data_IF_829642485348
#
_entry.id   IF_829642485348
#
_cell.length_a   1.000
_cell.length_b   1.000
_cell.length_c   1.000
_cell.angle_alpha   90.00
_cell.angle_beta   90.00
_cell.angle_gamma   90.00
#
_symmetry.space_group_name_H-M   'P 1'
#
loop_
_entity.id
_entity.type
_entity.pdbx_description
1 polymer ?
#
# COMPACT_ATOMS: atom_id res chain seq x y z
N UNK A 1 0.37 17.66 -8.16
CA UNK A 1 2.09 18.17 -9.31
C UNK A 1 2.61 19.05 -8.59
N UNK A 2 2.43 20.53 -8.29
CA UNK A 2 2.95 21.53 -8.01
C UNK A 2 3.88 20.59 -6.69
N UNK A 3 2.42 20.38 -5.37
CA UNK A 3 3.30 19.60 -4.20
C UNK A 3 4.39 19.00 -3.86
N UNK A 4 4.20 18.36 -5.26
CA UNK A 4 5.46 17.16 -5.19
C UNK A 4 6.67 17.90 -6.32
N UNK A 5 6.34 19.03 -7.20
CA UNK A 5 7.69 19.07 -7.47
C UNK A 5 8.61 20.29 -6.86
N UNK A 6 7.11 21.11 -5.49
CA UNK A 6 7.96 21.85 -4.47
C UNK A 6 8.95 21.16 -3.64
N UNK A 7 8.35 20.16 -2.99
CA UNK A 7 9.40 18.73 -2.15
C UNK A 7 10.82 18.30 -3.03
N UNK A 8 10.75 18.34 -4.33
CA UNK A 8 11.91 18.38 -5.50
C UNK A 8 13.03 18.86 -5.15
N UNK A 9 12.05 20.48 -4.93
CA UNK A 9 13.05 21.53 -4.76
C UNK A 9 13.74 21.73 -3.50
N UNK A 10 12.93 21.79 -2.29
CA UNK A 10 13.67 21.47 -1.18
C UNK A 10 14.70 20.32 -0.61
N UNK A 11 14.29 19.58 -1.81
CA UNK A 11 15.09 18.13 -1.35
C UNK A 11 16.43 18.23 -2.00
N UNK A 12 15.84 18.91 -3.04
CA UNK A 12 17.76 19.60 -4.13
C UNK A 12 18.31 20.96 -2.73
N UNK A 13 18.02 21.47 -2.70
CA UNK A 13 18.11 22.60 -1.75
C UNK A 13 18.95 21.97 -0.77
N UNK A 14 18.20 21.18 0.10
CA UNK A 14 18.88 20.51 1.42
C UNK A 14 19.68 19.04 0.87
N UNK A 15 19.72 18.49 -0.19
CA UNK A 15 20.57 16.98 0.11
C UNK A 15 21.70 17.22 -0.92
N UNK A 16 21.20 18.14 -1.86
CA UNK A 16 21.80 18.78 -3.13
C UNK A 16 21.80 17.35 -4.57
N UNK A 17 21.60 16.07 -3.68
CA UNK A 17 21.77 14.73 -4.38
C UNK A 17 19.87 13.89 -4.51
N UNK A 18 19.39 13.77 -5.25
CA UNK A 18 18.07 13.83 -4.98
C UNK A 18 17.53 12.24 -6.38
N UNK A 19 16.90 11.83 -6.11
CA UNK A 19 16.31 10.36 -6.76
C UNK A 19 14.92 10.88 -6.83
N UNK A 20 14.30 10.58 -7.75
CA UNK A 20 12.80 10.95 -7.81
C UNK A 20 11.90 9.55 -8.05
N UNK A 21 10.85 8.87 -6.85
CA UNK A 21 10.06 8.43 -7.33
C UNK A 21 9.38 7.65 -6.50
N UNK A 22 8.27 7.65 -7.63
CA UNK A 22 6.44 7.50 -7.20
C UNK A 22 5.69 7.54 -8.31
N UNK A 23 4.59 8.28 -7.97
CA UNK A 23 3.51 8.46 -9.31
C UNK A 23 3.99 9.37 -9.71
N UNK A 24 4.54 10.46 -9.57
CA UNK A 24 5.05 11.56 -10.42
C UNK A 24 5.86 11.47 -11.56
N UNK A 25 6.65 10.11 -11.10
CA UNK A 25 8.02 10.05 -12.12
C UNK A 25 7.60 9.24 -13.56
N UNK A 26 6.00 9.21 -13.65
CA UNK A 26 5.47 8.35 -14.69
C UNK A 26 5.48 9.70 -15.58
N UNK A 27 5.43 11.12 -15.57
CA UNK A 27 5.74 12.02 -16.27
C UNK A 27 7.01 13.02 -15.71
N UNK A 28 7.82 12.06 -16.27
CA UNK A 28 9.72 12.08 -16.39
C UNK A 28 10.33 13.62 -17.12
N UNK A 29 9.61 14.15 -18.26
CA UNK A 29 9.72 15.16 -19.03
C UNK A 29 9.21 16.83 -18.09
N UNK A 30 8.08 16.75 -17.56
CA UNK A 30 7.64 18.09 -16.56
C UNK A 30 8.54 17.88 -15.09
N UNK A 31 9.20 16.64 -14.37
CA UNK A 31 10.19 17.03 -13.31
C UNK A 31 11.10 17.30 -13.92
N UNK A 32 12.17 17.03 -15.13
CA UNK A 32 12.70 17.50 -15.51
C UNK A 32 13.42 18.88 -16.01
N UNK A 33 12.32 19.57 -16.79
CA UNK A 33 12.04 20.76 -17.06
C UNK A 33 12.07 21.64 -16.04
N UNK A 34 11.78 21.42 -14.86
CA UNK A 34 11.40 22.22 -13.58
C UNK A 34 12.80 22.32 -12.95
N UNK A 35 13.18 20.85 -12.76
CA UNK A 35 13.96 20.26 -11.97
C UNK A 35 15.16 20.05 -12.66
N UNK A 36 16.14 19.95 -13.70
CA UNK A 36 16.89 19.65 -14.47
C UNK A 36 18.52 18.93 -13.55
N UNK A 37 18.33 19.30 -12.47
CA UNK A 37 19.35 18.73 -11.42
C UNK A 37 19.15 16.95 -10.52
N UNK A 38 17.70 16.94 -10.82
CA UNK A 38 18.15 15.65 -9.93
C UNK A 38 18.49 14.34 -11.05
N UNK A 39 18.97 13.54 -9.85
CA UNK A 39 20.20 12.22 -10.36
C UNK A 39 19.24 11.60 -11.53
N UNK A 40 18.21 11.03 -10.73
CA UNK A 40 17.31 9.90 -11.57
C UNK A 40 15.90 9.91 -11.35
N UNK A 41 15.30 9.53 -12.25
CA UNK A 41 13.29 9.47 -12.09
C UNK A 41 12.94 8.01 -12.24
N UNK A 42 12.23 7.94 -11.28
CA UNK A 42 11.77 6.43 -11.72
C UNK A 42 10.02 6.50 -11.38
N UNK A 43 9.17 5.01 -12.21
CA UNK A 43 7.84 5.03 -11.64
C UNK A 43 7.29 4.68 -10.27
N UNK A 44 6.21 4.21 -10.07
CA UNK A 44 5.84 3.78 -9.01
C UNK A 44 5.60 2.20 -8.71
N UNK A 45 6.22 1.28 -9.18
CA UNK A 45 6.96 0.30 -9.45
C UNK A 45 8.07 -0.61 -9.46
N UNK A 46 9.31 0.86 -9.85
CA UNK A 46 10.48 0.84 -10.25
C UNK A 46 11.73 0.18 -9.00
N UNK A 47 10.88 -0.51 -8.01
CA UNK A 47 11.67 -1.18 -7.04
C UNK A 47 13.35 -1.03 -6.99
N UNK A 48 13.47 -2.43 -8.42
CA UNK A 48 15.06 -2.46 -8.59
C UNK A 48 15.71 -1.45 -9.08
N UNK A 49 15.13 -0.64 -9.75
CA UNK A 49 15.70 0.29 -10.51
C UNK A 49 15.82 1.46 -9.89
N UNK A 50 14.98 1.70 -8.48
CA UNK A 50 15.63 2.79 -7.33
C UNK A 50 17.02 2.14 -6.67
N UNK A 51 16.85 0.93 -6.63
CA UNK A 51 17.83 0.39 -5.69
C UNK A 51 19.51 0.29 -6.63
N UNK A 52 19.13 0.31 -7.98
CA UNK A 52 20.24 0.37 -9.13
C UNK A 52 21.08 1.53 -9.20
N UNK A 53 20.34 2.99 -9.17
CA UNK A 53 19.95 4.50 -9.40
C UNK A 53 20.87 4.72 -7.27
N UNK A 54 20.01 3.84 -6.48
CA UNK A 54 20.79 4.50 -5.33
C UNK A 54 22.84 3.69 -5.18
N UNK A 55 22.57 2.39 -5.87
CA UNK A 55 23.69 2.10 -5.33
C UNK A 55 25.00 2.53 -6.58
N UNK A 56 24.36 3.24 -7.97
CA UNK A 56 25.31 4.18 -8.87
C UNK A 56 26.26 4.66 -8.01
N UNK A 57 25.43 6.02 -7.42
CA UNK A 57 25.35 6.82 -7.14
C UNK A 57 26.19 7.30 -5.25
N UNK A 58 25.68 5.78 -4.54
CA UNK A 58 26.25 5.55 -3.85
C UNK A 58 26.22 4.21 -3.55
N UNK A 59 27.81 3.97 -3.18
CA UNK A 59 28.29 2.22 -3.06
C UNK A 59 27.90 1.49 -2.42
N UNK A 60 27.37 0.36 -2.36
CA UNK A 60 26.72 -0.31 -1.34
C UNK A 60 27.89 -0.72 -0.44
N UNK A 61 27.46 -0.50 0.61
CA UNK A 61 28.10 -0.59 2.41
C UNK A 61 28.82 -2.00 1.98
N UNK A 62 29.77 -2.01 2.69
CA UNK A 62 30.25 -3.69 2.75
C UNK A 62 29.56 -4.31 4.03
N UNK A 63 28.88 -5.67 3.60
CA UNK A 63 28.12 -6.11 4.98
C UNK A 63 28.63 -6.44 5.59
N UNK A 64 28.40 -6.02 6.56
CA UNK A 64 28.78 -6.67 8.18
C UNK A 64 27.78 -7.03 8.97
N UNK A 65 27.58 -8.06 9.20
CA UNK A 65 26.49 -9.09 9.98
C UNK A 65 26.12 -8.75 11.34
N UNK A 66 27.71 -7.72 12.31
CA UNK A 66 26.53 -7.04 13.23
C UNK A 66 26.19 -6.11 13.34
N UNK A 67 26.10 -5.03 12.16
CA UNK A 67 25.76 -3.64 11.40
C UNK A 67 24.99 -3.92 10.61
N UNK A 68 24.64 -4.45 9.75
CA UNK A 68 23.44 -4.58 8.68
C UNK A 68 22.41 -5.55 9.08
N UNK A 69 21.57 -5.06 10.60
CA UNK A 69 20.72 -5.57 10.99
C UNK A 69 19.46 -5.15 10.78
N UNK A 70 18.72 -5.80 9.97
CA UNK A 70 17.10 -5.70 9.33
C UNK A 70 16.49 -6.29 9.91
N UNK A 71 15.28 -5.64 11.19
CA UNK A 71 14.29 -6.11 11.76
C UNK A 71 13.66 -7.04 11.15
N UNK A 72 12.78 -8.40 11.46
CA UNK A 72 11.89 -9.22 10.36
C UNK A 72 10.82 -8.40 10.20
N UNK A 73 10.35 -7.82 10.99
CA UNK A 73 9.48 -6.64 10.49
C UNK A 73 9.73 -5.83 9.32
N UNK A 74 10.67 -5.78 8.69
CA UNK A 74 11.39 -4.36 7.98
C UNK A 74 11.21 -3.31 8.77
N UNK A 75 12.04 -2.30 8.22
CA UNK A 75 12.08 -1.48 8.48
C UNK A 75 10.68 -0.60 8.31
N UNK A 76 10.10 -0.19 9.52
CA UNK A 76 8.88 1.71 9.15
C UNK A 76 9.64 2.89 10.07
N UNK A 77 8.41 3.27 8.91
CA UNK A 77 8.44 5.33 9.25
C UNK A 77 7.86 5.58 9.66
N UNK A 78 6.88 4.85 9.66
CA UNK A 78 5.57 4.88 11.09
C UNK A 78 6.04 5.49 12.43
N UNK A 79 5.44 5.56 13.37
CA UNK A 79 5.29 5.46 14.94
C UNK A 79 5.04 3.81 14.96
N UNK A 80 5.75 3.86 16.60
CA UNK A 80 5.60 2.64 16.67
C UNK A 80 4.29 1.46 16.88
N UNK A 81 2.86 2.33 17.15
CA UNK A 81 1.89 2.13 17.31
C UNK A 81 1.54 1.82 16.33
N UNK A 82 1.54 2.18 15.17
CA UNK A 82 0.40 1.37 13.75
C UNK A 82 1.61 1.21 12.75
N UNK A 83 1.08 0.65 11.49
CA UNK A 83 1.32 0.54 10.21
C UNK A 83 0.32 0.32 9.34
N UNK A 84 1.13 0.75 8.16
CA UNK A 84 0.12 0.45 6.76
C UNK A 84 0.09 -1.26 6.24
N UNK A 85 -0.73 -1.72 6.17
CA UNK A 85 -0.64 -2.85 5.15
C UNK A 85 -1.55 -2.72 3.89
N UNK A 86 -0.46 -2.86 2.87
CA UNK A 86 -0.75 -2.89 1.47
C UNK A 86 -1.47 -4.33 0.74
N UNK A 87 -2.81 -4.28 0.82
CA UNK A 87 -2.91 -5.47 0.51
C UNK A 87 -3.20 -6.13 -1.19
N UNK A 88 -2.83 -5.49 -1.75
CA UNK A 88 -3.21 -5.19 -3.70
C UNK A 88 -2.64 -3.70 -4.00
N UNK A 89 -2.38 -3.75 -5.30
CA UNK A 89 -2.13 -2.27 -6.16
C UNK A 89 -3.10 -2.54 -7.46
N UNK A 90 -2.90 -1.05 -7.76
CA UNK A 90 -4.32 -1.00 -8.71
C UNK A 90 -5.97 -1.28 -8.92
N UNK A 91 -6.37 -1.00 -9.87
CA UNK A 91 -7.81 -0.84 -9.64
C UNK A 91 -8.42 -1.36 -10.94
N UNK A 92 -9.17 -2.32 -10.87
CA UNK A 92 -10.32 -2.83 -12.08
C UNK A 92 -11.54 -1.66 -12.75
N UNK A 93 -11.49 -0.71 -11.64
CA UNK A 93 -12.18 0.61 -11.93
C UNK A 93 -12.47 1.18 -12.66
N UNK A 94 -13.39 1.37 -13.71
CA UNK A 94 -13.22 2.79 -14.70
C UNK A 94 -13.74 3.70 -14.15
N UNK A 95 -13.44 4.45 -12.90
CA UNK A 95 -14.21 5.42 -12.70
C UNK A 95 -13.88 6.77 -14.20
N UNK A 96 -14.84 7.12 -14.35
CA UNK A 96 -14.11 8.41 -15.51
C UNK A 96 -13.29 9.95 -14.94
N UNK A 97 -12.77 9.95 -13.73
CA UNK A 97 -12.10 10.63 -13.02
C UNK A 97 -10.68 10.16 -12.73
N UNK A 98 -10.48 8.92 -12.79
CA UNK A 98 -9.97 8.40 -12.07
C UNK A 98 -8.83 7.70 -13.06
N UNK A 99 -7.42 7.90 -12.69
CA UNK A 99 -5.98 8.29 -13.91
C UNK A 99 -5.25 6.57 -13.18
N UNK A 100 -5.80 5.93 -12.16
CA UNK A 100 -5.22 4.78 -11.54
C UNK A 100 -4.88 3.65 -12.07
N UNK A 101 -6.33 3.16 -13.11
CA UNK A 101 -5.97 2.21 -14.26
C UNK A 101 -5.13 2.25 -15.11
N UNK A 102 -4.95 3.62 -15.64
CA UNK A 102 -3.94 3.43 -16.84
C UNK A 102 -2.37 3.78 -16.20
N UNK A 103 -2.11 4.23 -14.73
CA UNK A 103 -1.07 4.46 -14.17
C UNK A 103 -0.15 3.44 -13.39
N UNK A 104 -0.98 2.88 -12.73
CA UNK A 104 -0.90 1.83 -11.97
C UNK A 104 -1.42 0.22 -12.29
N UNK A 105 -2.25 0.59 -13.36
CA UNK A 105 -2.67 -1.38 -14.10
C UNK A 105 -4.18 -1.12 -13.33
N UNK A 106 -4.56 -2.43 -13.73
CA UNK A 106 -5.66 -3.56 -13.22
C UNK A 106 -5.27 -3.75 -11.74
N UNK A 107 -6.28 -4.55 -10.42
CA UNK A 107 -6.21 -5.16 -9.54
C UNK A 107 -4.87 -6.35 -9.47
N UNK A 108 -4.55 -5.58 -8.78
CA UNK A 108 -3.54 -7.40 -8.38
C UNK A 108 -3.16 -7.26 -7.16
N UNK A 109 -3.83 -8.41 -6.76
CA UNK A 109 -3.79 -9.18 -4.99
C UNK A 109 -2.70 -9.49 -4.77
N UNK A 110 -2.17 -9.28 -3.53
CA UNK A 110 -0.67 -9.77 -3.02
C UNK A 110 -1.41 -11.28 -2.24
N UNK A 111 -0.73 -12.28 -2.48
CA UNK A 111 -1.50 -13.34 -1.85
C UNK A 111 -1.32 -13.23 -0.09
N UNK A 112 -2.64 -14.03 0.07
CA UNK A 112 -3.49 -13.54 1.43
C UNK A 112 -1.95 -14.20 2.56
N UNK A 113 -1.56 -15.31 2.59
CA UNK A 113 -0.38 -15.95 3.06
C UNK A 113 0.46 -15.11 3.81
N UNK A 114 0.96 -14.51 2.83
CA UNK A 114 2.81 -13.27 2.93
C UNK A 114 1.72 -12.03 3.43
N UNK A 115 0.43 -11.26 3.17
CA UNK A 115 0.03 -10.36 3.92
C UNK A 115 -0.64 -11.10 5.34
N UNK A 116 -1.19 -11.88 5.50
CA UNK A 116 -0.94 -12.65 7.03
C UNK A 116 0.18 -12.41 7.63
N UNK A 117 1.12 -13.14 7.16
CA UNK A 117 2.51 -13.39 7.81
C UNK A 117 3.75 -11.99 8.26
N UNK A 118 2.93 -10.66 7.07
CA UNK A 118 3.44 -9.88 7.46
C UNK A 118 3.04 -8.91 8.43
N UNK A 119 1.52 -9.15 8.73
CA UNK A 119 0.70 -8.69 9.57
C UNK A 119 0.85 -9.25 11.05
N UNK A 120 1.15 -10.30 11.26
CA UNK A 120 1.91 -11.00 12.26
C UNK A 120 3.03 -10.86 12.87
N UNK A 121 4.11 -10.61 11.80
CA UNK A 121 5.55 -9.93 12.09
C UNK A 121 5.62 -8.77 12.93
N UNK A 122 4.50 -7.77 12.12
CA UNK A 122 4.19 -6.47 12.74
C UNK A 122 3.44 -6.16 14.02
N UNK A 123 2.38 -7.20 14.68
CA UNK A 123 1.91 -7.38 15.24
C UNK A 123 2.95 -7.66 16.61
N UNK A 124 4.06 -8.59 16.08
CA UNK A 124 4.88 -9.25 17.51
C UNK A 124 5.74 -7.79 17.62
N UNK A 125 5.83 -7.36 16.51
CA UNK A 125 7.10 -5.96 16.59
C UNK A 125 6.25 -4.99 17.73
N UNK A 126 5.30 -5.04 18.42
CA UNK A 126 4.24 -3.90 19.33
C UNK A 126 3.34 -3.05 18.50
N UNK A 127 3.00 -3.52 17.15
CA UNK A 127 2.02 -2.68 16.48
C UNK A 127 0.81 -2.74 17.32
N UNK A 128 0.16 -2.04 17.62
CA UNK A 128 -1.28 -2.02 17.98
C UNK A 128 -2.13 -1.71 17.12
N UNK A 129 -2.04 -1.15 15.81
CA UNK A 129 -3.09 -1.16 14.90
C UNK A 129 -2.97 -1.08 13.47
N UNK A 130 -2.81 -1.87 12.82
CA UNK A 130 -2.81 -2.20 11.02
C UNK A 130 -3.71 -1.37 10.26
N UNK A 131 -3.65 -0.01 9.94
CA UNK A 131 -4.40 0.40 8.62
C UNK A 131 -4.17 -0.36 7.18
N UNK A 132 -5.31 -1.38 6.90
CA UNK A 132 -5.56 -1.84 5.77
C UNK A 132 -5.82 -1.23 4.59
N UNK A 133 -4.71 -1.03 3.59
CA UNK A 133 -4.67 -0.18 2.16
C UNK A 133 -4.80 -1.48 0.92
N UNK A 134 -5.22 -0.39 0.19
CA UNK A 134 -5.45 -0.63 -1.23
C UNK A 134 -6.04 0.81 -2.31
N UNK A 135 -6.28 0.42 -3.36
CA UNK A 135 -7.01 1.25 -4.12
C UNK A 135 -8.10 1.16 -4.26
N UNK A 136 -8.89 -0.13 -3.75
CA UNK A 136 -10.22 -0.78 -3.40
C UNK A 136 -9.87 -1.82 -2.62
N UNK A 137 -9.85 -1.71 -1.24
CA UNK A 137 -9.92 -2.61 -0.45
C UNK A 137 -11.22 -3.93 -0.37
N UNK A 138 -11.93 -3.75 -1.07
CA UNK A 138 -13.23 -4.34 -1.04
C UNK A 138 -13.30 -5.02 -2.22
N UNK A 139 -12.50 -5.37 -3.25
CA UNK A 139 -12.08 -6.13 -4.33
C UNK A 139 -10.73 -6.99 -4.08
N UNK A 140 -10.45 -6.95 -2.54
CA UNK A 140 -9.19 -7.82 -2.63
C UNK A 140 -9.54 -9.62 -2.86
N UNK A 141 -8.87 -9.92 -3.71
CA UNK A 141 -8.94 -11.24 -4.26
C UNK A 141 -9.47 -11.46 -5.60
N UNK A 142 -10.18 -10.74 -5.92
CA UNK A 142 -11.35 -10.81 -7.10
C UNK A 142 -10.75 -11.38 -8.47
N UNK A 143 -9.28 -10.45 -8.29
CA UNK A 143 -8.46 -11.07 -9.69
C UNK A 143 -8.10 -12.19 -9.69
N UNK A 144 -7.54 -12.79 -8.14
CA UNK A 144 -7.19 -14.29 -8.32
C UNK A 144 -8.12 -15.15 -8.17
N UNK A 145 -9.59 -14.69 -8.12
CA UNK A 145 -10.84 -15.83 -8.12
C UNK A 145 -10.85 -16.24 -6.57
N UNK A 146 -10.63 -15.19 -5.30
CA UNK A 146 -10.64 -15.64 -4.11
C UNK A 146 -9.61 -16.91 -4.10
N UNK A 147 -8.55 -17.41 -4.65
CA UNK A 147 -7.51 -18.57 -4.37
C UNK A 147 -6.97 -18.97 -3.09
N UNK A 148 -7.36 -20.02 -2.76
CA UNK A 148 -6.79 -20.15 -1.40
C UNK A 148 -5.53 -20.15 -1.34
N UNK A 149 -4.94 -19.14 -0.48
CA UNK A 149 -3.60 -19.13 0.39
C UNK A 149 -3.52 -19.94 1.50
N UNK A 150 -2.13 -20.23 2.40
CA UNK A 150 -2.12 -21.17 3.41
C UNK A 150 -1.70 -19.72 4.43
N UNK A 151 -2.07 -19.79 5.72
CA UNK A 151 -1.13 -18.97 6.89
C UNK A 151 -1.15 -19.93 7.87
N UNK A 152 -0.09 -20.43 8.37
CA UNK A 152 0.66 -21.09 9.65
C UNK A 152 -0.32 -22.23 9.31
N UNK A 153 0.19 -23.39 8.01
CA UNK A 153 -0.79 -24.08 7.60
C UNK A 153 -2.32 -24.33 7.84
N UNK A 154 -3.06 -23.35 7.99
CA UNK A 154 -4.17 -23.54 7.31
C UNK A 154 -5.06 -22.82 6.07
N UNK A 155 -5.45 -23.35 5.40
CA UNK A 155 -5.91 -22.70 4.47
C UNK A 155 -6.74 -21.58 4.43
N UNK A 156 -6.59 -20.56 3.53
CA UNK A 156 -7.09 -19.40 3.93
C UNK A 156 -7.78 -18.47 2.43
N UNK A 157 -8.95 -18.22 2.38
CA UNK A 157 -9.57 -17.64 0.99
C UNK A 157 -8.91 -16.32 0.63
N UNK A 158 -8.37 -15.96 -0.30
CA UNK A 158 -8.02 -14.38 -0.62
C UNK A 158 -8.96 -13.93 -0.65
N UNK A 159 -9.62 -13.18 -0.02
CA UNK A 159 -10.97 -12.09 -0.16
C UNK A 159 -11.06 -11.16 1.39
N UNK A 160 -10.84 -9.79 1.06
CA UNK A 160 -11.58 -9.32 1.98
C UNK A 160 -11.93 -9.63 3.71
N UNK A 161 -13.49 -10.40 3.29
CA UNK A 161 -13.73 -10.94 4.96
C UNK A 161 -12.93 -12.00 5.43
N UNK A 162 -12.13 -12.57 4.85
CA UNK A 162 -11.20 -13.64 5.23
C UNK A 162 -10.27 -13.19 5.67
N UNK A 163 -9.67 -12.18 4.88
CA UNK A 163 -8.33 -11.21 5.92
C UNK A 163 -9.16 -10.37 7.20
N UNK A 164 -10.09 -10.13 7.17
CA UNK A 164 -10.89 -9.71 8.61
C UNK A 164 -10.81 -10.58 9.56
N UNK A 165 -10.94 -11.69 9.07
CA UNK A 165 -11.26 -12.97 10.31
C UNK A 165 -10.16 -13.28 10.70
N UNK A 166 -9.14 -12.91 9.88
CA UNK A 166 -7.65 -13.69 10.43
C UNK A 166 -7.35 -12.61 11.05
N UNK A 167 -6.91 -11.40 10.45
CA UNK A 167 -6.23 -9.96 10.97
C UNK A 167 -7.10 -10.04 12.81
N UNK A 168 -8.36 -10.14 12.67
CA UNK A 168 -8.74 -9.91 14.13
C UNK A 168 -8.38 -11.15 15.38
N UNK A 169 -7.88 -11.91 15.14
CA UNK A 169 -7.38 -13.04 15.66
C UNK A 169 -5.71 -12.41 16.42
N UNK A 170 -5.54 -11.39 15.54
CA UNK A 170 -4.13 -10.90 15.99
C UNK A 170 -4.36 -10.17 17.37
N UNK A 171 -5.57 -9.85 17.80
CA UNK A 171 -5.87 -8.78 19.29
C UNK A 171 -5.51 -7.63 19.47
N UNK A 172 -5.08 -7.20 17.95
CA UNK A 172 -4.95 -5.20 17.80
C UNK A 172 -5.83 -5.07 16.95
N UNK A 173 -5.99 -3.30 16.79
CA UNK A 173 -7.05 -2.88 15.95
C UNK A 173 -6.78 -3.06 14.69
N UNK A 174 -7.74 -3.03 13.86
CA UNK A 174 -7.82 -3.04 11.94
C UNK A 174 -8.67 -2.37 11.52
N UNK A 175 -8.03 -1.17 10.79
CA UNK A 175 -8.90 -0.16 10.21
C UNK A 175 -9.14 -0.76 8.78
N UNK A 176 -9.97 -0.09 7.88
CA UNK A 176 -10.39 -0.23 6.70
C UNK A 176 -9.96 0.86 5.88
N UNK A 177 -9.30 1.27 4.67
CA UNK A 177 -9.58 2.03 4.04
C UNK A 177 -9.73 2.50 2.75
N UNK A 178 -10.35 3.26 2.09
CA UNK A 178 -10.40 2.73 0.42
C UNK A 178 -11.51 1.82 0.62
N UNK A 179 -12.89 1.31 1.16
CA UNK A 179 -13.59 0.48 1.01
C UNK A 179 -14.57 0.79 0.09
N UNK A 180 -15.03 0.14 -1.42
CA UNK A 180 -16.00 0.12 -2.46
C UNK A 180 -17.03 -0.43 -1.66
N UNK A 181 -18.22 0.26 -2.15
CA UNK A 181 -19.50 -0.23 -1.02
C UNK A 181 -20.17 -1.45 -1.73
N UNK A 182 -19.41 -2.47 -2.37
CA UNK A 182 -19.99 -4.03 -2.80
C UNK A 182 -20.74 -4.51 -1.64
N UNK A 183 -22.01 -5.35 -2.17
CA UNK A 183 -22.83 -6.05 -1.04
C UNK A 183 -22.06 -6.96 -0.31
N UNK A 184 -21.21 -7.62 -0.44
CA UNK A 184 -20.21 -8.36 0.61
C UNK A 184 -19.71 -7.67 1.42
N UNK A 185 -19.31 -6.05 1.31
CA UNK A 185 -19.33 -5.51 2.74
C UNK A 185 -19.36 -5.78 3.54
N UNK A 186 -21.18 -5.99 3.55
CA UNK A 186 -21.85 -6.05 5.12
C UNK A 186 -21.33 -7.25 5.93
N UNK A 187 -20.47 -7.99 5.11
CA UNK A 187 -20.27 -9.58 5.80
C UNK A 187 -19.00 -9.57 6.61
N UNK A 188 -18.39 -8.07 6.79
CA UNK A 188 -17.43 -7.76 7.72
C UNK A 188 -18.36 -6.84 8.94
N UNK A 189 -19.53 -6.32 8.74
CA UNK A 189 -20.33 -5.43 9.90
C UNK A 189 -20.21 -6.61 11.21
N UNK A 190 -20.77 -7.86 10.93
CA UNK A 190 -20.91 -8.51 12.02
C UNK A 190 -19.26 -8.69 13.07
N UNK A 191 -18.32 -8.47 12.49
CA UNK A 191 -16.62 -8.27 13.09
C UNK A 191 -16.57 -6.56 14.03
N UNK A 192 -17.36 -5.86 12.95
CA UNK A 192 -17.11 -4.78 13.37
C UNK A 192 -18.26 -4.28 14.91
N UNK A 193 -19.20 -5.33 14.82
CA UNK A 193 -20.50 -4.94 16.23
C UNK A 193 -19.38 -6.01 17.22
N UNK A 194 -18.78 -6.80 16.79
CA UNK A 194 -18.39 -7.83 17.77
C UNK A 194 -16.91 -7.26 18.61
N UNK A 195 -16.98 -6.42 18.09
CA UNK A 195 -15.15 -5.30 17.98
C UNK A 195 -13.96 -6.26 18.32
N UNK A 196 -14.23 -7.38 16.80
CA UNK A 196 -13.46 -7.70 16.54
C UNK A 196 -12.13 -7.36 15.36
N UNK A 197 -12.45 -5.96 14.65
CA UNK A 197 -12.19 -4.78 13.92
C UNK A 197 -12.87 -3.74 14.31
N UNK A 198 -12.28 -2.48 13.93
CA UNK A 198 -12.88 -1.13 14.07
C UNK A 198 -14.00 -1.18 13.58
N UNK A 199 -15.13 -0.32 13.77
CA UNK A 199 -16.09 0.12 13.18
C UNK A 199 -16.20 1.17 12.23
N UNK A 200 -14.99 1.66 11.52
CA UNK A 200 -14.61 1.98 10.82
C UNK A 200 -14.68 1.85 9.43
N UNK A 201 -15.44 2.37 7.98
CA UNK A 201 -15.47 2.34 6.99
C UNK A 201 -15.39 3.48 5.89
N UNK A 202 -14.13 3.93 5.50
CA UNK A 202 -13.87 4.97 4.59
C UNK A 202 -14.67 4.87 3.11
N UNK A 203 -15.62 5.08 3.23
CA UNK A 203 -16.18 4.67 1.81
C UNK A 203 -16.52 6.23 0.83
N UNK A 204 -15.30 6.44 0.04
CA UNK A 204 -16.05 7.47 -0.90
C UNK A 204 -17.04 7.33 -1.66
N UNK A 205 -18.12 7.85 -1.90
CA UNK A 205 -19.17 7.94 -2.98
C UNK A 205 -19.26 8.74 -4.47
N UNK A 206 -18.12 9.78 -4.45
CA UNK A 206 -17.64 10.27 -5.17
C UNK A 206 -18.75 11.21 -4.94
N UNK A 207 -20.22 11.53 -5.17
CA UNK A 207 -21.55 12.02 -5.53
C UNK A 207 -22.35 11.35 -4.59
N UNK A 208 -23.61 12.41 -4.74
CA UNK A 208 -25.07 11.93 -4.09
C UNK A 208 -26.67 12.11 -5.19
N UNK A 209 -25.88 12.15 -6.69
CA UNK A 209 -26.49 12.43 -7.73
C UNK A 209 -26.79 11.83 -8.65
N UNK A 210 -27.84 10.89 -8.47
CA UNK A 210 -27.99 9.39 -9.49
C UNK A 210 -27.26 10.14 -11.04
N UNK A 211 -27.91 11.46 -11.54
CA UNK A 211 -27.37 11.97 -12.73
C UNK A 211 -25.88 11.56 -13.15
N UNK A 212 -25.04 12.14 -11.91
CA UNK A 212 -23.94 12.12 -11.84
C UNK A 212 -23.09 11.13 -11.38
N UNK A 213 -23.52 9.85 -11.01
CA UNK A 213 -23.51 8.42 -10.85
C UNK A 213 -23.38 7.48 -11.93
N UNK A 214 -23.92 7.93 -12.70
CA UNK A 214 -24.20 7.01 -14.14
C UNK A 214 -23.30 7.87 -15.10
#
# INVERSE_FOLDING_TARGET
VQESLEAIGEALKENGKVIVTGCLGAKEDQIREVHPKVLEITGPHSYEQVLEHVHHYSPKPKHNPFLSLVPEQGVKLTPRHYAYLKISEGCNHRCTFCIIPSMRGDLVSRPIGEVLAEAKRLADAGVKELLVISQDTSAYGVDVKHRTGFHNGMPVKTSMVSLCEELAKLGIWVRLHYVYPYPHVDDVIPLMAEGKILPYLDIPLQHASPRILK
#
